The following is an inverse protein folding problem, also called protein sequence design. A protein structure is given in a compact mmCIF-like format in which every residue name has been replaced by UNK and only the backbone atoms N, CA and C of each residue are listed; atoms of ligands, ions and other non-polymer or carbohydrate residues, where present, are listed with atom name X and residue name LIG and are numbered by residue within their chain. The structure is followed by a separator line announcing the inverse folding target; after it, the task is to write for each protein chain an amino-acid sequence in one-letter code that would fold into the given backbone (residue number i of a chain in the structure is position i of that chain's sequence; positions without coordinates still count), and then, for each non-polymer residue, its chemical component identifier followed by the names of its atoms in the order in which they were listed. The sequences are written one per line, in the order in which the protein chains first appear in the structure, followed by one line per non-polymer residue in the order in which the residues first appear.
data_IF_383811181996
#
_entry.id   IF_383811181996
#
_cell.length_a   1.000
_cell.length_b   1.000
_cell.length_c   1.000
_cell.angle_alpha   90.00
_cell.angle_beta   90.00
_cell.angle_gamma   90.00
#
_symmetry.space_group_name_H-M   'P 1'
#
loop_
_entity.id
_entity.type
_entity.pdbx_description
1 polymer ?
#
# COMPACT_ATOMS: atom_id res chain seq x y z
N UNK A 1 -5.37 17.01 10.88
CA UNK A 1 -6.19 16.56 9.26
C UNK A 1 -7.26 17.16 9.80
N UNK A 2 -7.57 18.49 8.46
CA UNK A 2 -8.99 19.30 8.87
C UNK A 2 -10.03 18.85 8.04
N UNK A 3 -11.48 18.68 7.78
CA UNK A 3 -12.24 17.75 6.69
C UNK A 3 -13.25 18.81 7.02
N UNK A 4 -13.15 19.85 5.52
CA UNK A 4 -13.54 21.13 5.05
C UNK A 4 -14.71 20.45 4.04
N UNK A 5 -16.06 20.62 4.54
CA UNK A 5 -16.95 20.50 3.90
C UNK A 5 -17.47 22.19 2.62
N UNK A 6 -17.45 22.21 1.52
CA UNK A 6 -17.22 23.52 0.38
C UNK A 6 -18.81 23.06 -0.04
N UNK A 7 -19.38 24.12 0.69
CA UNK A 7 -20.12 24.73 -0.75
C UNK A 7 -20.86 25.66 -1.58
N UNK A 8 -21.64 26.01 -2.52
CA UNK A 8 -21.65 27.44 -3.46
C UNK A 8 -21.73 28.01 -2.52
N UNK A 9 -21.87 28.67 -1.33
CA UNK A 9 -22.08 29.49 -0.15
C UNK A 9 -21.31 29.69 0.25
N UNK A 10 -20.26 29.16 0.54
CA UNK A 10 -18.73 29.53 1.09
C UNK A 10 -18.04 30.88 -0.08
N UNK A 11 -17.35 31.19 1.06
CA UNK A 11 -16.30 32.52 0.62
C UNK A 11 -15.11 31.28 0.50
N UNK A 12 -15.13 30.81 -0.75
CA UNK A 12 -13.92 30.10 -1.06
C UNK A 12 -12.25 31.04 -1.46
N UNK A 13 -12.80 32.33 -1.67
CA UNK A 13 -11.70 33.32 -1.66
C UNK A 13 -10.94 33.26 -0.67
N UNK A 14 -12.00 33.64 0.57
CA UNK A 14 -11.16 33.74 2.21
C UNK A 14 -10.55 32.23 2.62
N UNK A 15 -11.33 31.49 1.97
CA UNK A 15 -10.90 30.05 2.80
C UNK A 15 -9.27 29.72 2.30
N UNK A 16 -8.96 29.74 0.29
CA UNK A 16 -8.06 29.56 -0.19
C UNK A 16 -6.48 30.96 0.23
N UNK A 17 -7.53 32.10 0.61
CA UNK A 17 -6.43 32.55 1.33
C UNK A 17 -5.93 32.38 2.53
N UNK A 18 -6.69 31.57 3.67
CA UNK A 18 -5.95 31.22 4.98
C UNK A 18 -5.25 30.02 5.08
N UNK A 19 -5.85 29.19 3.69
CA UNK A 19 -4.95 28.01 3.66
C UNK A 19 -3.63 28.02 3.23
N UNK A 20 -3.52 29.26 1.90
CA UNK A 20 -1.85 29.91 1.90
C UNK A 20 -1.18 29.78 2.84
N UNK A 21 -1.32 30.63 3.33
CA UNK A 21 -0.70 31.78 4.77
C UNK A 21 -0.51 30.37 6.06
N UNK A 22 -1.37 29.10 5.90
CA UNK A 22 -1.44 28.03 6.61
C UNK A 22 -0.43 27.05 6.29
N UNK A 23 0.06 27.02 4.48
CA UNK A 23 0.91 26.24 4.02
C UNK A 23 0.37 24.85 4.21
N UNK A 24 -0.35 24.43 3.99
CA UNK A 24 -1.46 23.14 4.30
C UNK A 24 -1.22 22.47 2.78
N UNK A 25 -0.83 21.18 2.70
CA UNK A 25 -1.97 20.64 1.50
C UNK A 25 -3.25 20.30 1.63
N UNK A 26 -3.92 20.83 0.56
CA UNK A 26 -5.53 20.42 -0.02
C UNK A 26 -5.55 19.49 -0.58
N UNK A 27 -6.32 18.13 -0.18
CA UNK A 27 -6.61 16.96 -0.87
C UNK A 27 -8.22 16.10 -1.04
N UNK A 28 -8.19 15.89 -1.90
CA UNK A 28 -10.02 15.88 -2.19
C UNK A 28 -10.19 14.13 -1.27
N UNK A 29 -11.09 14.10 -0.42
CA UNK A 29 -11.71 13.28 0.72
C UNK A 29 -11.93 11.98 -0.50
N UNK A 30 -10.88 10.93 -0.02
CA UNK A 30 -11.40 9.49 -0.52
C UNK A 30 -12.29 8.82 -0.05
N UNK A 31 -14.03 8.60 -0.88
CA UNK A 31 -14.86 7.73 -0.13
C UNK A 31 -14.49 6.40 -0.57
N UNK A 32 -13.98 5.83 0.71
CA UNK A 32 -13.52 4.17 0.03
C UNK A 32 -14.96 3.27 -0.39
N UNK A 33 -14.31 2.36 -0.72
CA UNK A 33 -15.50 1.22 -0.98
C UNK A 33 -15.82 0.48 0.48
N UNK A 34 -17.56 -0.04 0.27
CA UNK A 34 -17.31 0.09 1.74
C UNK A 34 -17.29 -0.71 2.24
N UNK A 35 -17.43 -2.26 2.36
CA UNK A 35 -16.60 -3.19 2.82
C UNK A 35 -15.23 -2.63 3.49
N UNK A 36 -14.26 -1.67 2.85
CA UNK A 36 -13.45 -1.51 3.61
C UNK A 36 -13.32 -0.25 4.17
N UNK A 37 -14.45 0.38 4.33
CA UNK A 37 -14.92 1.85 5.00
C UNK A 37 -15.55 0.92 6.45
N UNK A 38 -15.66 -0.39 6.47
CA UNK A 38 -16.63 -0.87 7.39
C UNK A 38 -15.55 -1.36 8.52
N UNK A 39 -14.22 -1.24 8.20
CA UNK A 39 -13.30 -1.83 9.20
C UNK A 39 -13.36 -0.73 9.98
N UNK A 40 -12.88 0.54 9.47
CA UNK A 40 -12.84 1.63 10.49
C UNK A 40 -13.34 3.00 9.23
N UNK A 41 -14.78 3.85 9.80
CA UNK A 41 -15.24 4.64 8.68
C UNK A 41 -14.66 5.73 9.03
N UNK A 42 -13.84 5.66 10.06
CA UNK A 42 -13.32 7.20 10.23
C UNK A 42 -11.94 7.55 9.57
N UNK A 43 -11.46 6.52 9.32
CA UNK A 43 -9.55 6.65 8.04
C UNK A 43 -10.24 5.99 6.96
N UNK A 44 -9.62 6.56 5.53
CA UNK A 44 -8.82 5.38 5.12
C UNK A 44 -8.07 4.56 5.13
N UNK A 45 -8.89 2.91 4.90
CA UNK A 45 -8.05 1.79 5.16
C UNK A 45 -7.66 1.46 3.88
N UNK A 46 -6.03 1.45 4.12
CA UNK A 46 -5.14 1.17 2.83
C UNK A 46 -4.67 -0.02 2.40
N UNK A 47 -4.37 -0.20 1.58
CA UNK A 47 -3.07 -1.29 0.98
C UNK A 47 -1.57 -1.32 1.70
N UNK A 48 -0.66 -1.42 2.02
CA UNK A 48 0.82 -1.44 1.75
C UNK A 48 1.07 -2.49 0.44
N UNK A 49 1.47 -2.46 -0.55
CA UNK A 49 1.96 -3.56 -1.73
C UNK A 49 3.65 -2.87 -2.15
N UNK A 50 4.21 -4.24 -1.56
CA UNK A 50 5.70 -4.10 -2.20
C UNK A 50 6.10 -4.40 -3.33
N UNK A 51 6.92 -3.95 -4.34
CA UNK A 51 7.06 -4.21 -5.45
C UNK A 51 9.03 -4.16 -5.76
N UNK A 52 8.99 -5.04 -6.36
CA UNK A 52 10.59 -5.36 -6.74
C UNK A 52 10.69 -5.25 -8.58
N UNK A 53 10.82 -4.09 -8.91
CA UNK A 53 11.08 -4.68 -10.41
C UNK A 53 12.72 -4.63 -10.80
N UNK A 54 12.57 -6.29 -10.80
CA UNK A 54 14.07 -7.08 -11.27
C UNK A 54 14.75 -6.63 -12.76
N UNK A 55 16.02 -6.81 -13.00
CA UNK A 55 16.32 -6.41 -14.20
C UNK A 55 15.81 -6.46 -15.33
N UNK A 56 15.11 -7.88 -16.03
CA UNK A 56 14.76 -8.66 -16.88
C UNK A 56 13.58 -7.76 -16.94
N UNK A 57 13.36 -6.13 -16.31
CA UNK A 57 11.68 -5.36 -16.00
C UNK A 57 10.53 -6.30 -16.00
N UNK A 58 10.46 -7.60 -15.23
CA UNK A 58 9.67 -8.10 -14.35
C UNK A 58 9.50 -7.42 -13.14
N UNK A 59 7.81 -7.67 -12.93
CA UNK A 59 7.55 -6.75 -11.44
C UNK A 59 7.06 -7.78 -11.11
N UNK A 60 7.84 -7.90 -9.30
CA UNK A 60 7.25 -8.92 -8.19
C UNK A 60 6.81 -8.28 -7.28
N UNK A 61 5.80 -8.82 -6.66
CA UNK A 61 5.14 -8.32 -5.83
C UNK A 61 5.60 -9.06 -4.73
N UNK A 62 6.44 -8.18 -3.65
CA UNK A 62 7.14 -9.09 -2.35
C UNK A 62 6.21 -9.38 -1.40
N UNK A 63 5.73 -8.14 -0.78
CA UNK A 63 4.32 -8.29 0.30
C UNK A 63 3.35 -7.80 0.20
N UNK A 64 2.40 -8.00 0.67
CA UNK A 64 1.36 -7.28 0.60
C UNK A 64 0.40 -7.39 2.15
N UNK A 65 0.20 -5.86 2.45
CA UNK A 65 -0.53 -5.53 3.85
C UNK A 65 -1.68 -4.86 3.93
N UNK A 66 -2.87 -5.02 4.90
CA UNK A 66 -3.94 -4.52 4.93
C UNK A 66 -3.80 -3.77 6.13
N UNK A 67 -4.13 -2.85 6.32
CA UNK A 67 -3.60 -1.19 7.31
C UNK A 67 -5.37 -0.74 7.82
N UNK A 68 -5.55 -0.97 8.48
CA UNK A 68 -6.78 -0.16 9.12
C UNK A 68 -6.40 0.88 10.16
N UNK A 69 -7.30 1.64 10.34
CA UNK A 69 -7.47 2.77 11.77
C UNK A 69 -7.88 2.05 12.67
N UNK A 70 -7.67 2.88 13.51
CA UNK A 70 -7.91 2.01 14.86
C UNK A 70 -9.29 3.08 15.69
N UNK A 71 -9.86 3.60 15.59
CA UNK A 71 -10.35 4.47 16.93
C UNK A 71 -11.02 5.54 15.86
N UNK A 72 -10.90 6.75 16.52
CA UNK A 72 -11.18 8.42 15.98
C UNK A 72 -10.40 8.95 15.15
N UNK A 73 -9.25 8.57 14.81
CA UNK A 73 -8.49 9.37 13.30
C UNK A 73 -8.52 8.66 12.01
N UNK A 74 -8.25 9.85 11.89
CA UNK A 74 -8.59 9.72 10.18
C UNK A 74 -7.48 9.02 9.37
N UNK A 75 -6.15 8.77 9.80
CA UNK A 75 -5.80 7.76 9.54
C UNK A 75 -5.03 6.60 9.82
N UNK A 76 -4.70 5.43 9.31
CA UNK A 76 -4.59 4.07 8.88
C UNK A 76 -2.76 3.92 9.47
N UNK A 77 -2.38 5.12 9.80
CA UNK A 77 -0.87 4.89 10.15
C UNK A 77 -0.37 3.79 11.11
N UNK A 78 -0.15 2.79 10.53
CA UNK A 78 0.90 1.57 11.55
C UNK A 78 1.45 2.48 12.90
N UNK A 79 2.20 3.48 13.00
CA UNK A 79 2.89 4.40 13.54
C UNK A 79 1.81 4.90 14.47
N UNK A 80 0.79 5.11 14.54
CA UNK A 80 -0.08 6.10 14.69
C UNK A 80 -1.29 4.71 15.63
N UNK A 81 -1.13 3.60 15.67
CA UNK A 81 -2.06 2.97 16.79
C UNK A 81 -2.85 1.91 15.43
N UNK A 82 -2.51 2.22 14.04
CA UNK A 82 -3.13 1.65 13.24
C UNK A 82 -2.78 -0.14 13.12
N UNK A 83 -3.93 -0.84 12.28
CA UNK A 83 -3.36 -2.40 12.79
C UNK A 83 -3.47 -2.60 11.12
N UNK A 84 -2.40 -3.77 11.28
CA UNK A 84 -1.67 -4.56 9.69
C UNK A 84 -1.82 -5.84 10.23
N UNK A 85 -2.31 -6.57 8.45
CA UNK A 85 -2.38 -7.86 8.44
C UNK A 85 -1.92 -8.55 7.59
N UNK A 86 -1.54 -9.26 7.16
CA UNK A 86 -0.87 -9.94 5.68
C UNK A 86 -1.90 -10.33 5.29
N UNK A 87 -1.35 -9.96 3.70
CA UNK A 87 -2.35 -10.77 2.46
C UNK A 87 -2.05 -11.42 2.26
N UNK A 88 -2.34 -12.60 1.61
CA UNK A 88 -1.75 -13.71 0.50
C UNK A 88 -2.03 -13.08 -0.68
N UNK A 89 -1.15 -12.91 -1.16
CA UNK A 89 -0.83 -12.11 -2.45
C UNK A 89 -1.58 -13.33 -3.61
N UNK A 90 -1.69 -14.34 -3.51
CA UNK A 90 -1.96 -15.49 -4.92
C UNK A 90 -3.44 -15.73 -4.69
N UNK A 91 -4.24 -15.17 -3.56
CA UNK A 91 -5.33 -15.22 -3.72
C UNK A 91 -6.29 -13.97 -2.76
N UNK A 92 -5.46 -12.97 -2.38
CA UNK A 92 -5.67 -11.69 -2.14
C UNK A 92 -6.58 -11.72 -0.60
N UNK A 93 -6.63 -12.68 -0.07
CA UNK A 93 -6.88 -13.17 1.37
C UNK A 93 -6.51 -12.47 2.27
N UNK A 94 -6.74 -12.18 3.31
CA UNK A 94 -6.13 -11.30 5.09
C UNK A 94 -5.85 -13.11 5.12
N UNK A 95 -4.47 -13.27 5.48
CA UNK A 95 -3.63 -15.09 6.39
C UNK A 95 -3.74 -14.40 7.65
N UNK A 96 -3.17 -14.02 8.37
CA UNK A 96 -3.05 -13.09 9.25
C UNK A 96 -4.08 -12.74 10.09
N UNK A 97 -3.60 -12.81 11.47
CA UNK A 97 -4.59 -11.92 12.74
C UNK A 97 -3.92 -10.26 12.58
N UNK A 98 -4.80 -9.45 12.70
CA UNK A 98 -4.06 -7.90 12.63
C UNK A 98 -2.92 -7.67 13.63
N UNK A 99 -2.43 -7.04 13.62
CA UNK A 99 -1.00 -6.45 15.09
C UNK A 99 -1.39 -5.20 15.01
N UNK A 100 -0.99 -4.18 15.70
CA UNK A 100 -0.33 -2.62 16.13
C UNK A 100 1.24 -2.89 16.19
N UNK A 101 1.33 -1.50 16.33
CA UNK A 101 2.82 -1.27 17.29
C UNK A 101 3.02 -1.78 18.26
N UNK A 102 2.28 -2.36 19.49
CA UNK A 102 2.32 -2.59 20.60
C UNK A 102 2.11 -4.44 20.73
N UNK A 103 2.42 -4.77 19.46
CA UNK A 103 2.28 -6.09 19.46
C UNK A 103 0.92 -6.57 19.45
N UNK A 104 0.37 -6.00 19.89
CA UNK A 104 -1.44 -6.60 20.51
C UNK A 104 -2.17 -6.90 19.30
N UNK A 105 -2.51 -8.28 19.20
CA UNK A 105 -3.20 -9.22 18.04
C UNK A 105 -4.69 -9.07 18.48
N UNK A 106 -5.67 -9.03 16.76
CA UNK A 106 -6.70 -8.87 16.89
C UNK A 106 -7.19 -10.03 15.81
N UNK A 107 -8.18 -10.87 15.97
CA UNK A 107 -8.76 -11.83 15.25
C UNK A 107 -9.71 -10.45 14.73
N UNK A 108 -10.63 -10.04 15.22
CA UNK A 108 -11.57 -9.22 14.84
C UNK A 108 -10.75 -7.67 14.78
N UNK A 109 -11.58 -6.85 14.22
CA UNK A 109 -11.20 -5.43 14.22
C UNK A 109 -12.01 -4.63 16.05
N UNK A 110 -11.11 -4.16 16.95
CA UNK A 110 -11.25 -3.77 18.27
C UNK A 110 -12.85 -2.85 17.95
N UNK A 111 -12.71 -2.27 16.82
CA UNK A 111 -13.70 -1.11 16.76
C UNK A 111 -14.95 -1.38 16.37
N UNK A 112 -15.30 -1.99 15.01
CA UNK A 112 -16.27 -2.71 14.20
C UNK A 112 -16.96 -4.24 14.74
N UNK A 113 -15.72 -4.79 15.44
CA UNK A 113 -15.93 -6.32 15.30
C UNK A 113 -15.97 -7.47 14.24
N UNK A 114 -15.53 -6.35 12.84
CA UNK A 114 -15.44 -7.26 11.48
C UNK A 114 -13.87 -8.58 12.07
N UNK A 115 -14.02 -9.26 11.30
CA UNK A 115 -13.41 -10.44 11.10
C UNK A 115 -12.43 -9.75 10.03
N UNK A 116 -11.06 -10.32 10.78
CA UNK A 116 -9.89 -10.05 9.77
C UNK A 116 -9.33 -10.88 9.13
N UNK A 117 -9.02 -12.10 9.78
CA UNK A 117 -8.31 -13.22 9.14
C UNK A 117 -9.86 -13.86 8.36
N UNK A 118 -9.26 -13.96 6.83
CA UNK A 118 -10.11 -14.60 5.90
C UNK A 118 -11.01 -13.45 5.13
N UNK A 119 -10.52 -12.25 5.31
CA UNK A 119 -11.50 -10.99 4.28
C UNK A 119 -10.90 -10.94 3.32
N UNK A 120 -11.54 -11.18 2.05
CA UNK A 120 -11.07 -10.93 0.75
C UNK A 120 -11.27 -9.76 0.25
N UNK A 121 -9.87 -8.90 -0.40
CA UNK A 121 -9.57 -7.80 -0.58
C UNK A 121 -10.57 -7.71 -1.83
N UNK A 122 -11.26 -6.43 -1.88
CA UNK A 122 -12.12 -6.48 -2.96
C UNK A 122 -11.17 -5.87 -4.61
N UNK A 123 -11.61 -6.45 -5.59
CA UNK A 123 -10.38 -5.55 -6.79
C UNK A 123 -9.65 -6.09 -6.60
N UNK A 124 -8.89 -7.26 -5.94
CA UNK A 124 -7.46 -7.74 -5.85
C UNK A 124 -7.08 -7.42 -6.92
N UNK A 125 -7.24 -8.26 -7.75
CA UNK A 125 -6.77 -8.23 -9.18
C UNK A 125 -6.04 -7.21 -9.94
N UNK A 126 -7.24 -6.17 -9.75
CA UNK A 126 -7.15 -4.95 -10.31
C UNK A 126 -5.88 -4.05 -9.45
N UNK A 127 -5.72 -4.00 -8.28
CA UNK A 127 -4.97 -3.64 -7.72
C UNK A 127 -3.56 -4.09 -7.50
N UNK A 128 -3.65 -5.46 -7.84
CA UNK A 128 -2.05 -6.02 -8.33
C UNK A 128 -1.38 -5.25 -9.81
N UNK A 129 -2.80 -5.51 -10.77
CA UNK A 129 -2.58 -4.94 -11.93
C UNK A 129 -2.10 -2.99 -12.21
N UNK A 130 -2.67 -2.32 -11.15
CA UNK A 130 -2.34 -1.01 -10.75
C UNK A 130 -0.61 -0.72 -9.97
N UNK A 131 -0.76 -1.52 -9.39
CA UNK A 131 1.18 -1.22 -8.92
C UNK A 131 1.65 -2.04 -9.38
N UNK A 132 1.44 -2.98 -10.11
CA UNK A 132 2.58 -3.00 -11.26
C UNK A 132 2.92 -2.46 -12.20
N UNK A 133 1.74 -1.70 -12.85
CA UNK A 133 2.51 -0.58 -14.12
C UNK A 133 3.00 0.42 -13.33
N UNK A 134 2.52 1.04 -12.16
CA UNK A 134 2.86 2.15 -11.57
C UNK A 134 4.33 1.79 -10.77
N UNK A 135 4.90 0.81 -11.36
CA UNK A 135 6.52 0.34 -10.86
C UNK A 135 7.31 0.32 -11.74
N UNK A 136 6.56 0.14 -13.09
CA UNK A 136 7.24 0.80 -14.03
C UNK A 136 7.81 2.15 -14.74
N UNK A 137 6.64 2.79 -14.27
CA UNK A 137 6.79 4.38 -14.15
C UNK A 137 8.31 5.20 -14.39
N UNK A 138 8.55 4.48 -13.12
CA UNK A 138 10.20 5.25 -12.96
C UNK A 138 10.86 4.14 -13.16
N UNK A 139 11.80 3.53 -13.95
CA UNK A 139 12.53 2.37 -13.57
C UNK A 139 13.91 2.36 -13.11
N UNK A 140 14.16 3.57 -12.54
CA UNK A 140 15.25 3.92 -11.52
C UNK A 140 15.06 3.45 -10.16
N UNK A 141 13.72 3.74 -9.78
CA UNK A 141 13.23 3.12 -8.78
C UNK A 141 12.96 1.54 -8.50
N UNK A 142 13.67 0.80 -8.27
CA UNK A 142 12.84 -0.63 -8.06
C UNK A 142 12.63 -1.38 -7.52
N UNK A 143 12.38 -0.15 -5.77
CA UNK A 143 11.62 -1.13 -4.72
C UNK A 143 10.69 0.06 -4.15
N UNK A 144 9.81 -0.33 -4.25
CA UNK A 144 8.68 0.78 -4.20
C UNK A 144 7.75 0.23 -3.06
N UNK A 145 7.30 0.40 -2.07
CA UNK A 145 5.81 0.49 -1.32
C UNK A 145 5.26 1.38 -1.51
N UNK A 146 4.27 0.73 -2.07
CA UNK A 146 2.72 1.29 -2.19
C UNK A 146 1.67 1.56 -1.36
N UNK A 147 1.12 2.74 -1.08
CA UNK A 147 0.05 3.05 -0.45
C UNK A 147 -1.27 3.24 -1.49
N UNK A 148 -2.21 2.43 -0.92
CA UNK A 148 -3.33 1.80 -2.28
C UNK A 148 -4.76 2.25 -1.21
N UNK A 149 -5.23 2.69 -2.07
CA UNK A 149 -6.81 2.86 -1.74
C UNK A 149 -7.81 2.22 -2.39
N UNK A 150 -9.27 1.65 -1.90
CA UNK A 150 -10.05 1.02 -3.03
C UNK A 150 -11.27 2.44 -2.89
N UNK A 151 -11.67 3.16 -4.13
CA UNK A 151 -12.84 3.93 -3.93
C UNK A 151 -13.94 3.60 -4.00
N UNK A 152 -14.88 4.11 -3.65
CA UNK A 152 -16.22 3.55 -3.48
C UNK A 152 -17.07 3.46 -5.09
N UNK A 153 -16.13 4.07 -6.21
CA UNK A 153 -16.51 3.03 -7.86
C UNK A 153 -15.92 2.61 -8.33
N UNK A 154 -14.75 1.88 -7.17
CA UNK A 154 -13.92 0.56 -7.78
C UNK A 154 -12.75 1.00 -8.14
N UNK A 155 -11.92 2.56 -8.41
CA UNK A 155 -11.23 2.92 -8.94
C UNK A 155 -9.87 2.62 -7.42
N UNK A 156 -9.15 2.38 -8.32
CA UNK A 156 -7.73 2.07 -7.62
C UNK A 156 -6.62 3.58 -7.02
N UNK A 157 -6.93 3.87 -5.65
CA UNK A 157 -5.94 5.03 -5.89
C UNK A 157 -4.92 5.04 -5.47
N UNK A 158 -3.57 5.34 -5.99
CA UNK A 158 -2.70 4.91 -5.13
C UNK A 158 -2.44 6.45 -4.40
N UNK A 159 -2.11 6.80 -3.30
CA UNK A 159 -1.71 7.85 -2.53
C UNK A 159 -0.38 8.12 -2.77
N UNK A 160 0.22 7.25 -2.24
CA UNK A 160 1.68 7.47 -2.20
C UNK A 160 2.95 6.14 -2.69
N UNK A 161 3.61 6.46 -3.38
CA UNK A 161 4.79 5.49 -3.54
C UNK A 161 6.47 5.49 -2.92
N UNK A 162 6.44 4.93 -1.60
CA UNK A 162 7.69 4.78 -0.66
C UNK A 162 9.02 4.11 -1.31
N UNK A 163 10.03 4.90 -1.53
CA UNK A 163 11.10 3.88 -2.11
C UNK A 163 12.02 3.05 -1.02
N UNK A 164 12.00 3.42 0.25
CA UNK A 164 12.25 3.06 1.72
C UNK A 164 11.26 3.05 2.42
N UNK A 165 10.65 1.77 1.91
CA UNK A 165 9.29 1.74 2.55
C UNK A 165 10.17 0.64 3.66
N UNK A 166 9.03 1.02 5.08
CA UNK A 166 9.27 0.54 6.22
C UNK A 166 9.09 -1.22 6.27
N UNK A 167 9.87 -1.43 6.75
CA UNK A 167 9.59 -3.54 6.84
C UNK A 167 9.01 -3.32 7.75
N UNK A 168 8.68 -3.06 8.86
CA UNK A 168 7.78 -3.49 10.32
C UNK A 168 6.46 -3.57 10.11
N UNK A 169 5.46 -2.92 9.07
CA UNK A 169 4.46 -3.15 8.50
C UNK A 169 4.33 -4.41 8.08
N UNK A 170 5.37 -5.25 7.61
CA UNK A 170 5.08 -6.14 6.42
C UNK A 170 5.71 -8.09 7.00
N UNK A 171 6.43 -7.03 8.78
CA UNK A 171 6.93 -8.61 8.96
C UNK A 171 6.53 -8.70 10.36
N UNK A 172 5.86 -7.55 11.61
CA UNK A 172 5.50 -7.39 12.61
C UNK A 172 4.12 -8.33 12.40
N UNK A 173 3.16 -8.43 11.49
CA UNK A 173 1.73 -9.38 11.79
C UNK A 173 2.17 -10.98 11.95
N UNK A 174 3.05 -11.38 11.07
CA UNK A 174 3.08 -13.01 11.07
C UNK A 174 4.69 -12.97 11.61
N UNK A 175 5.80 -12.10 12.26
CA UNK A 175 6.71 -12.46 12.93
C UNK A 175 7.80 -13.08 11.95
N UNK A 176 8.00 -12.65 10.64
CA UNK A 176 8.90 -13.37 9.91
C UNK A 176 9.55 -12.43 8.94
N UNK A 177 10.95 -12.34 9.22
CA UNK A 177 11.47 -11.46 8.34
C UNK A 177 11.55 -11.89 6.61
N UNK A 178 11.58 -10.91 6.39
CA UNK A 178 11.32 -11.37 4.51
C UNK A 178 12.66 -11.10 4.52
N UNK A 179 13.90 -10.70 4.90
CA UNK A 179 15.11 -10.72 3.96
C UNK A 179 15.66 -11.77 3.10
N UNK A 180 15.72 -13.19 3.64
CA UNK A 180 15.49 -14.45 2.47
C UNK A 180 14.78 -14.46 1.45
N UNK A 181 13.65 -13.63 1.69
CA UNK A 181 12.86 -13.25 0.27
C UNK A 181 13.12 -12.73 -0.81
N UNK A 182 13.42 -11.17 -0.61
CA UNK A 182 14.36 -10.36 -1.10
C UNK A 182 15.47 -11.06 -2.03
N UNK A 183 16.56 -11.72 -0.74
CA UNK A 183 17.57 -11.95 -1.03
C UNK A 183 17.60 -12.80 -2.65
N UNK A 184 16.54 -14.06 -2.43
CA UNK A 184 16.16 -15.06 -3.15
C UNK A 184 15.50 -13.81 -4.75
N UNK A 185 15.07 -13.53 -4.69
CA UNK A 185 14.36 -12.64 -5.78
C UNK A 185 15.81 -12.07 -6.72
N UNK A 186 16.72 -11.22 -5.77
CA UNK A 186 17.91 -10.12 -6.08
C UNK A 186 18.65 -10.88 -6.67
N UNK A 187 19.02 -12.29 -6.51
CA UNK A 187 19.96 -12.73 -6.95
C UNK A 187 19.56 -13.51 -7.71
N UNK A 188 18.27 -14.21 -8.25
CA UNK A 188 17.60 -14.41 -9.69
C UNK A 188 17.57 -13.46 -11.07
N UNK A 189 17.03 -12.11 -10.10
CA UNK A 189 17.44 -10.79 -10.96
C UNK A 189 18.48 -11.01 -11.46
N UNK A 190 19.95 -11.07 -10.73
CA UNK A 190 21.23 -10.61 -10.86
C UNK A 190 21.23 -11.39 -12.07
N UNK A 191 21.64 -12.73 -11.95
CA UNK A 191 21.52 -13.43 -12.38
C UNK A 191 21.05 -13.76 -14.19
N UNK A 192 19.74 -13.07 -13.78
CA UNK A 192 19.22 -12.98 -15.42
C UNK A 192 19.73 -11.99 -16.62
N UNK A 193 20.22 -10.77 -15.53
CA UNK A 193 21.06 -9.69 -16.31
C UNK A 193 22.37 -9.87 -16.88
N UNK A 194 23.09 -11.24 -16.09
CA UNK A 194 24.45 -11.07 -16.55
C UNK A 194 24.01 -12.32 -17.59
N UNK A 195 23.30 -12.92 -17.31
CA UNK A 195 22.77 -13.98 -18.86
C UNK A 195 22.42 -12.99 -20.10
N UNK A 196 21.71 -11.80 -19.97
CA UNK A 196 20.92 -11.38 -21.21
C UNK A 196 22.42 -10.45 -21.59
N UNK A 197 23.73 -9.88 -20.42
CA UNK A 197 24.22 -8.99 -21.28
C UNK A 197 25.12 -10.16 -22.16
N UNK A 198 25.72 -11.16 -21.56
CA UNK A 198 26.84 -12.21 -22.41
C UNK A 198 25.70 -12.20 -23.93
N UNK A 199 24.80 -12.58 -24.05
CA UNK A 199 24.53 -12.55 -25.26
C UNK A 199 24.07 -11.46 -26.05
N UNK A 200 24.09 -10.32 -25.32
CA UNK A 200 24.23 -9.45 -26.12
C UNK A 200 25.37 -9.03 -26.91
N UNK A 201 26.43 -9.12 -25.92
CA UNK A 201 27.88 -9.10 -26.35
C UNK A 201 28.41 -10.04 -27.39
N UNK A 202 27.52 -11.00 -27.46
CA UNK A 202 27.89 -12.41 -28.57
C UNK A 202 27.07 -12.03 -30.10
N UNK A 203 26.19 -11.46 -29.91
CA UNK A 203 25.56 -10.61 -31.19
C UNK A 203 25.60 -9.86 -32.06
N UNK A 204 26.33 -8.87 -31.28
CA UNK A 204 27.31 -7.78 -31.47
C UNK A 204 28.38 -7.87 -31.80
N UNK A 205 29.28 -9.26 -32.14
CA UNK A 205 30.32 -9.83 -32.54
C UNK A 205 30.46 -10.83 -34.00
N UNK A 206 28.91 -11.02 -34.60
CA UNK A 206 28.78 -11.35 -35.71
C UNK A 206 27.91 -9.48 -36.73
#
# INVERSE_FOLDING_TARGET
VRIHEVDASQDLQGLLNSLKEEKVLVEEIIEQWPEMAEFNPTSVNTLRVVTLLCHDNEVKVMTATMRCGNGDKCADNFHHNGIASIIDIPSGIVSTSGVDMESRRYVTHPVSGKPIIGFKIPFWDKMIATVTAAAQVVPTVRYVGWDVALAKDGHIIIIEGNYAADPDVTQMPDQVGKWPLYKKELKKSCRNAFRQAKKTDRERVY
#
